data_IF_450468370701
#
_entry.id   IF_450468370701
#
_cell.length_a   1.000
_cell.length_b   1.000
_cell.length_c   1.000
_cell.angle_alpha   90.00
_cell.angle_beta   90.00
_cell.angle_gamma   90.00
#
_symmetry.space_group_name_H-M   'P 1'
#
loop_
_entity.id
_entity.type
_entity.pdbx_description
1 polymer ?
#
# COMPACT_ATOMS: atom_id res chain seq x y z
N UNK A 1 29.96 -6.94 25.80
CA UNK A 1 30.33 -6.52 24.07
C UNK A 1 28.60 -6.49 23.78
N UNK A 2 28.26 -5.50 23.07
CA UNK A 2 26.68 -5.27 22.61
C UNK A 2 26.32 -5.95 21.26
N UNK A 3 25.17 -6.92 21.15
CA UNK A 3 24.84 -7.63 20.12
C UNK A 3 24.32 -6.47 19.32
N UNK A 4 24.20 -6.59 17.85
CA UNK A 4 23.73 -5.42 17.20
C UNK A 4 23.25 -6.74 16.15
N UNK A 5 21.89 -6.02 15.25
CA UNK A 5 21.37 -6.69 14.08
C UNK A 5 20.61 -5.36 13.57
N UNK A 6 21.02 -5.92 12.01
CA UNK A 6 20.66 -5.30 10.89
C UNK A 6 19.78 -5.96 9.63
N UNK A 7 18.95 -5.52 9.35
CA UNK A 7 18.67 -6.16 8.03
C UNK A 7 19.40 -5.50 6.96
N UNK A 8 19.31 -6.89 6.35
CA UNK A 8 20.65 -6.86 5.02
C UNK A 8 19.75 -7.71 3.70
N UNK A 9 19.67 -7.12 2.51
CA UNK A 9 18.72 -7.84 1.72
C UNK A 9 17.67 -8.14 1.76
N UNK A 10 16.82 -8.66 0.81
CA UNK A 10 15.64 -8.44 1.59
C UNK A 10 14.75 -9.43 2.34
N UNK A 11 15.34 -10.32 2.85
CA UNK A 11 15.37 -11.39 3.80
C UNK A 11 16.45 -11.70 4.76
N UNK A 12 17.42 -10.95 4.36
CA UNK A 12 18.98 -11.31 5.16
C UNK A 12 18.59 -10.45 6.47
N UNK A 13 19.45 -11.14 7.62
CA UNK A 13 20.25 -10.33 8.53
C UNK A 13 21.65 -10.20 8.87
N UNK A 14 22.11 -9.18 8.86
CA UNK A 14 23.84 -9.33 9.99
C UNK A 14 23.74 -8.92 11.31
N UNK A 15 24.10 -9.61 11.91
CA UNK A 15 24.60 -9.73 13.37
C UNK A 15 26.40 -9.38 13.32
N UNK A 16 26.85 -8.91 14.62
CA UNK A 16 27.56 -8.46 15.14
C UNK A 16 27.62 -8.00 16.18
N UNK A 17 29.45 -8.04 16.82
CA UNK A 17 29.29 -7.58 18.26
C UNK A 17 30.06 -6.10 18.18
N UNK A 18 29.65 -5.10 18.87
CA UNK A 18 30.40 -4.40 19.36
C UNK A 18 31.36 -4.10 20.69
N UNK A 19 32.30 -3.20 20.84
CA UNK A 19 32.50 -2.78 22.43
C UNK A 19 31.62 -1.79 22.50
N UNK A 20 30.58 -1.83 23.76
CA UNK A 20 29.98 -0.58 23.84
C UNK A 20 30.69 0.53 24.40
N UNK A 21 31.52 0.58 24.66
CA UNK A 21 32.62 1.71 24.52
C UNK A 21 32.71 2.75 23.27
N UNK A 22 32.55 1.46 22.29
CA UNK A 22 32.78 2.21 20.31
C UNK A 22 31.48 2.74 20.61
N UNK A 23 30.42 2.55 20.79
CA UNK A 23 28.84 2.85 20.25
C UNK A 23 28.58 4.55 20.97
N UNK A 24 28.87 5.23 19.96
CA UNK A 24 28.45 6.37 20.03
C UNK A 24 27.19 6.80 19.95
N UNK A 25 26.30 6.25 19.03
CA UNK A 25 24.88 6.48 19.59
C UNK A 25 24.01 5.19 19.05
N UNK A 26 22.73 4.69 18.95
CA UNK A 26 21.90 3.82 18.98
C UNK A 26 20.53 4.27 18.57
N UNK A 27 20.17 4.74 17.13
CA UNK A 27 18.84 5.16 16.71
C UNK A 27 17.97 4.52 16.24
N UNK A 28 17.08 3.88 17.45
CA UNK A 28 15.81 2.96 16.53
C UNK A 28 14.70 3.66 16.22
N UNK A 29 14.59 2.72 14.63
CA UNK A 29 13.53 3.77 14.34
C UNK A 29 12.37 3.52 15.31
N UNK A 30 11.18 4.39 14.75
CA UNK A 30 9.66 4.37 15.20
C UNK A 30 9.17 3.20 15.58
N UNK A 31 8.36 2.67 16.65
CA UNK A 31 7.52 1.54 17.30
C UNK A 31 6.48 1.06 15.69
N UNK A 32 6.27 0.57 15.16
CA UNK A 32 5.35 -0.22 14.27
C UNK A 32 3.71 0.78 14.50
N UNK A 33 3.27 0.86 13.71
CA UNK A 33 1.76 1.86 13.65
C UNK A 33 1.39 0.76 13.64
N UNK A 34 0.39 0.60 15.24
CA UNK A 34 -1.03 -0.60 15.47
C UNK A 34 -2.06 -0.47 14.86
N UNK A 35 -2.47 0.82 14.33
CA UNK A 35 -3.98 0.91 14.32
C UNK A 35 -3.77 2.00 13.22
N UNK A 36 -2.72 1.09 11.40
CA UNK A 36 -2.45 1.59 10.47
C UNK A 36 -3.96 1.97 9.96
N UNK A 37 -5.04 1.27 9.72
CA UNK A 37 -6.40 1.51 8.86
C UNK A 37 -7.24 2.51 9.12
N UNK A 38 -6.71 3.06 10.67
CA UNK A 38 -7.68 4.17 11.22
C UNK A 38 -7.16 5.08 11.14
N UNK A 39 -5.47 5.23 11.00
CA UNK A 39 -4.63 6.56 10.47
C UNK A 39 -4.92 6.74 9.19
N UNK A 40 -5.10 5.69 8.02
CA UNK A 40 -5.36 5.80 6.83
C UNK A 40 -6.97 6.76 6.74
N UNK A 41 -7.61 6.22 7.02
CA UNK A 41 -9.19 6.93 7.09
C UNK A 41 -9.42 8.79 7.55
N UNK A 42 -8.13 8.76 8.64
CA UNK A 42 -7.47 9.75 9.09
C UNK A 42 -7.00 10.83 8.10
N UNK A 43 -5.64 10.56 7.40
CA UNK A 43 -5.62 11.04 6.48
C UNK A 43 -6.02 11.42 5.32
N UNK A 44 -6.57 9.95 4.79
CA UNK A 44 -7.85 10.63 3.46
C UNK A 44 -8.86 11.45 3.83
N UNK A 45 -9.73 11.77 4.80
CA UNK A 45 -11.01 12.71 5.20
C UNK A 45 -10.19 14.12 5.46
N UNK A 46 -8.64 13.98 5.74
CA UNK A 46 -8.24 15.48 6.06
C UNK A 46 -6.82 15.52 5.60
N UNK A 47 -6.85 15.59 4.05
CA UNK A 47 -5.81 15.82 3.18
C UNK A 47 -5.19 16.99 3.33
N UNK A 48 -3.35 17.02 3.15
CA UNK A 48 -3.05 17.82 3.32
C UNK A 48 -3.21 19.18 2.64
N UNK A 49 -2.95 19.29 1.26
CA UNK A 49 -3.00 20.19 0.09
C UNK A 49 -4.52 20.09 -0.86
N UNK A 50 -4.67 19.13 -0.65
CA UNK A 50 -6.02 18.35 -1.73
C UNK A 50 -7.32 17.91 -0.95
N UNK A 51 -8.45 18.59 -1.22
CA UNK A 51 -9.74 18.53 -1.61
C UNK A 51 -9.78 16.49 -0.78
N UNK A 52 -10.75 16.57 0.13
CA UNK A 52 -10.81 15.11 0.54
C UNK A 52 -11.89 13.91 -0.49
N UNK A 53 -11.02 12.85 -0.89
CA UNK A 53 -11.69 12.11 -2.10
C UNK A 53 -13.35 12.00 -2.02
N UNK A 54 -13.88 12.53 -0.94
CA UNK A 54 -15.49 12.74 -0.83
C UNK A 54 -15.92 14.05 -1.22
N UNK A 55 -15.00 14.73 -1.59
CA UNK A 55 -14.86 16.12 -2.51
C UNK A 55 -15.21 16.07 -4.06
N UNK A 56 -14.59 14.97 -4.28
CA UNK A 56 -13.86 15.25 -5.66
C UNK A 56 -14.41 14.31 -6.44
N UNK A 57 -15.23 13.34 -5.50
CA UNK A 57 -15.78 11.93 -6.64
C UNK A 57 -17.17 12.21 -6.48
N UNK A 58 -17.67 12.12 -7.52
CA UNK A 58 -19.08 11.73 -7.26
C UNK A 58 -19.67 10.18 -8.32
N UNK A 59 -21.21 10.07 -8.33
CA UNK A 59 -21.46 8.50 -8.76
C UNK A 59 -21.21 8.61 -10.04
N UNK A 60 -20.75 7.29 -10.90
CA UNK A 60 -20.12 7.02 -11.79
C UNK A 60 -18.81 7.39 -12.45
N UNK A 61 -18.37 7.98 -11.38
CA UNK A 61 -16.63 8.35 -12.06
C UNK A 61 -15.83 6.93 -12.05
N UNK A 62 -15.27 7.04 -12.52
CA UNK A 62 -14.10 5.47 -12.96
C UNK A 62 -12.10 6.05 -12.38
N UNK A 63 -12.44 5.28 -11.58
CA UNK A 63 -11.17 5.51 -10.49
C UNK A 63 -10.44 4.68 -10.85
N UNK A 64 -8.56 4.96 -11.06
CA UNK A 64 -7.54 4.00 -11.01
C UNK A 64 -6.80 4.32 -9.71
N UNK A 65 -6.44 3.41 -9.13
CA UNK A 65 -5.38 3.16 -7.65
C UNK A 65 -4.23 3.18 -8.36
N UNK A 66 -3.23 3.70 -8.35
CA UNK A 66 -1.89 3.32 -8.88
C UNK A 66 -1.35 3.26 -7.50
N UNK A 67 -0.98 2.45 -7.48
CA UNK A 67 -0.28 0.84 -6.49
C UNK A 67 0.74 0.49 -6.49
N UNK A 68 2.35 0.60 -5.82
CA UNK A 68 3.11 0.35 -5.83
C UNK A 68 3.42 -1.23 -5.02
N UNK A 69 3.75 -1.94 -5.91
CA UNK A 69 4.00 -3.29 -5.04
C UNK A 69 4.86 -3.73 -3.71
N UNK A 70 5.42 -2.86 -2.91
CA UNK A 70 6.09 -2.86 -1.85
C UNK A 70 5.15 -1.84 -1.06
N UNK A 71 3.88 -0.83 -1.44
CA UNK A 71 3.29 -0.40 -0.39
C UNK A 71 2.74 -1.13 1.19
N UNK A 72 3.58 -0.62 2.24
CA UNK A 72 3.42 -0.98 3.31
C UNK A 72 1.70 -1.15 3.59
N UNK A 73 1.17 -2.18 4.20
CA UNK A 73 0.01 -2.14 4.50
C UNK A 73 -1.20 -2.06 3.30
N UNK A 74 -0.76 -2.17 2.01
CA UNK A 74 -1.72 -2.12 0.64
C UNK A 74 -3.21 -2.68 0.78
N UNK A 75 -3.59 -3.43 1.93
CA UNK A 75 -4.75 -3.93 1.87
C UNK A 75 -5.60 -2.83 2.57
N UNK A 76 -4.89 -2.73 3.83
CA UNK A 76 -5.70 -1.30 4.75
C UNK A 76 -5.47 -0.55 4.02
N UNK A 77 -4.70 -0.12 2.89
CA UNK A 77 -4.95 1.44 2.12
C UNK A 77 -6.47 1.09 1.30
N UNK A 78 -6.38 -0.52 0.50
CA UNK A 78 -7.15 0.40 -0.27
C UNK A 78 -8.53 -0.41 0.49
N UNK A 79 -9.03 -0.91 1.65
CA UNK A 79 -10.11 -0.88 1.90
C UNK A 79 -10.80 0.35 2.72
N UNK A 80 -9.39 1.53 3.22
CA UNK A 80 -9.75 2.86 3.70
C UNK A 80 -10.02 3.84 2.33
N UNK A 81 -9.49 3.66 1.31
CA UNK A 81 -9.96 4.03 -0.14
C UNK A 81 -11.66 3.83 -0.48
N UNK A 82 -11.56 2.64 -0.41
CA UNK A 82 -13.13 1.98 -0.88
C UNK A 82 -14.09 2.58 0.26
N UNK A 83 -13.67 2.68 1.55
CA UNK A 83 -14.96 3.30 2.36
C UNK A 83 -15.15 4.79 1.86
N UNK A 84 -14.23 5.63 1.56
CA UNK A 84 -14.53 6.73 0.98
C UNK A 84 -15.21 6.63 -0.19
N UNK A 85 -14.90 6.04 -1.20
CA UNK A 85 -15.89 6.32 -2.54
C UNK A 85 -16.97 5.34 -2.83
N UNK A 86 -17.26 4.38 -1.54
CA UNK A 86 -18.33 3.41 -1.55
C UNK A 86 -19.67 5.09 -1.08
N UNK A 87 -19.01 5.85 -0.27
CA UNK A 87 -19.92 6.76 0.44
C UNK A 87 -20.62 8.01 -0.37
N UNK A 88 -19.39 7.96 -1.74
CA UNK A 88 -20.18 8.64 -3.00
C UNK A 88 -20.26 7.92 -4.17
N UNK A 89 -21.02 6.94 -3.70
CA UNK A 89 -21.80 6.32 -4.88
C UNK A 89 -20.99 5.66 -5.75
N UNK A 90 -19.30 5.42 -5.94
CA UNK A 90 -19.00 5.15 -7.16
C UNK A 90 -19.21 3.52 -6.59
N UNK A 91 -19.24 2.94 -8.39
CA UNK A 91 -19.06 1.05 -7.94
C UNK A 91 -17.95 0.73 -8.29
N UNK A 92 -18.21 -0.64 -7.43
CA UNK A 92 -16.97 -1.29 -6.91
C UNK A 92 -16.16 -1.91 -8.80
N UNK A 93 -17.21 -2.33 -9.54
CA UNK A 93 -16.87 -2.30 -10.64
C UNK A 93 -16.59 -1.12 -11.84
N UNK A 94 -15.92 0.12 -11.40
CA UNK A 94 -15.73 1.21 -11.92
C UNK A 94 -14.24 1.71 -11.18
N UNK A 95 -13.71 1.20 -10.72
CA UNK A 95 -12.46 0.81 -9.98
C UNK A 95 -11.64 -0.12 -10.11
N UNK A 96 -10.11 0.44 -10.62
CA UNK A 96 -9.34 -0.41 -10.76
C UNK A 96 -7.99 -0.05 -9.87
N UNK A 97 -7.49 -0.93 -9.40
CA UNK A 97 -5.83 -1.11 -9.10
C UNK A 97 -5.25 -1.63 -9.87
N UNK A 98 -3.92 -0.75 -10.29
CA UNK A 98 -3.05 -0.74 -10.74
C UNK A 98 -1.66 -1.18 -10.18
N UNK A 99 -1.08 -2.35 -10.60
CA UNK A 99 0.47 -2.31 -10.21
C UNK A 99 1.61 -2.57 -11.39
N UNK A 100 2.33 -2.00 -10.82
CA UNK A 100 3.47 -2.88 -11.94
C UNK A 100 4.34 -4.26 -11.58
N UNK A 101 4.73 -4.84 -13.13
CA UNK A 101 5.24 -5.93 -12.74
C UNK A 101 6.78 -5.85 -11.90
N UNK A 102 7.06 -7.65 -11.55
CA UNK A 102 8.17 -6.88 -11.22
C UNK A 102 9.02 -7.94 -12.03
N UNK A 103 10.48 -7.55 -11.68
CA UNK A 103 11.26 -8.08 -12.51
C UNK A 103 11.51 -9.89 -11.95
N UNK A 104 11.40 -9.85 -10.36
CA UNK A 104 11.10 -10.74 -9.48
C UNK A 104 10.30 -11.56 -9.50
N UNK A 105 10.45 -12.97 -9.41
CA UNK A 105 8.90 -13.94 -9.47
C UNK A 105 8.12 -13.93 -7.99
N UNK A 106 8.47 -12.66 -7.37
CA UNK A 106 7.97 -12.55 -6.09
C UNK A 106 6.45 -12.34 -6.63
N UNK A 107 5.39 -13.23 -5.82
CA UNK A 107 4.12 -13.49 -5.76
C UNK A 107 3.28 -12.21 -5.02
N UNK A 108 2.44 -11.33 -5.60
CA UNK A 108 1.86 -10.24 -4.70
C UNK A 108 0.57 -10.41 -4.15
N UNK A 109 1.05 -10.38 -3.21
CA UNK A 109 -0.66 -10.50 -1.45
C UNK A 109 -1.64 -9.61 -3.00
N UNK A 110 -3.01 -9.80 -2.48
CA UNK A 110 -3.63 -9.43 -3.56
C UNK A 110 -4.50 -8.21 -2.43
N UNK A 111 -3.87 -7.16 -2.79
CA UNK A 111 -4.31 -5.49 -2.27
C UNK A 111 -5.96 -5.50 -2.08
N UNK A 112 -7.11 -6.36 -2.64
CA UNK A 112 -8.56 -5.96 -2.13
C UNK A 112 -9.13 -7.12 -1.20
N UNK A 113 -7.63 -7.72 -0.34
CA UNK A 113 -8.21 -8.64 0.41
C UNK A 113 -8.79 -8.44 1.86
N UNK A 114 -8.77 -7.37 2.14
CA UNK A 114 -10.19 -6.71 2.95
C UNK A 114 -11.11 -5.62 2.63
N UNK A 115 -11.29 -6.13 1.46
CA UNK A 115 -13.03 -5.92 0.83
C UNK A 115 -13.99 -6.77 1.17
N UNK A 116 -15.41 -6.35 1.15
CA UNK A 116 -16.23 -7.34 1.25
C UNK A 116 -16.43 -8.15 -0.05
N UNK A 117 -16.79 -9.59 -0.07
CA UNK A 117 -16.54 -10.40 -1.01
C UNK A 117 -17.31 -9.82 -2.41
N UNK A 118 -18.21 -9.47 -2.52
CA UNK A 118 -18.85 -8.37 -3.73
C UNK A 118 -18.08 -7.46 -4.13
N UNK A 119 -17.71 -6.26 -3.13
CA UNK A 119 -17.11 -5.54 -4.00
C UNK A 119 -15.41 -5.89 -4.63
N UNK A 120 -14.93 -7.31 -3.37
CA UNK A 120 -13.57 -7.75 -4.33
C UNK A 120 -13.56 -8.35 -5.62
N UNK A 121 -14.79 -8.93 -5.65
CA UNK A 121 -14.75 -9.88 -7.18
C UNK A 121 -15.24 -8.88 -8.41
N UNK A 122 -16.01 -7.64 -7.58
CA UNK A 122 -16.20 -6.39 -8.81
C UNK A 122 -15.21 -5.50 -9.03
N UNK A 123 -14.16 -5.05 -8.54
CA UNK A 123 -13.09 -4.02 -8.14
C UNK A 123 -12.23 -4.66 -9.15
N UNK A 124 -11.39 -4.20 -10.11
CA UNK A 124 -10.60 -5.13 -10.98
C UNK A 124 -9.47 -4.43 -10.36
N UNK A 125 -8.49 -5.59 -10.34
CA UNK A 125 -6.82 -5.47 -10.17
C UNK A 125 -6.04 -5.78 -11.68
N UNK A 126 -5.16 -5.32 -12.08
CA UNK A 126 -4.10 -5.22 -13.30
C UNK A 126 -2.84 -5.11 -12.72
N UNK A 127 -2.01 -5.86 -13.36
CA UNK A 127 -0.72 -5.71 -13.64
C UNK A 127 -0.13 -5.33 -15.36
N UNK A 128 0.44 -3.72 -14.62
CA UNK A 128 1.20 -3.73 -15.47
C UNK A 128 2.56 -3.52 -16.17
N UNK A 129 2.43 -4.32 -17.31
CA UNK A 129 3.95 -4.43 -18.13
C UNK A 129 4.10 -3.58 -19.33
N UNK A 130 5.39 -3.10 -18.90
CA UNK A 130 5.22 -1.90 -19.82
C UNK A 130 6.06 -2.29 -20.72
N UNK A 131 6.69 -3.73 -21.47
CA UNK A 131 7.01 -4.43 -22.37
C UNK A 131 6.00 -5.69 -23.12
N UNK A 132 5.00 -5.28 -22.68
CA UNK A 132 3.42 -5.79 -23.11
C UNK A 132 3.21 -5.04 -24.08
N UNK A 133 3.72 -5.06 -25.27
CA UNK A 133 3.07 -3.90 -26.57
C UNK A 133 1.54 -4.50 -26.79
N UNK A 134 1.23 -5.19 -26.79
CA UNK A 134 -0.02 -6.26 -27.07
C UNK A 134 -1.12 -5.34 -26.63
N UNK A 135 -1.06 -4.70 -25.40
CA UNK A 135 -1.98 -3.89 -24.07
C UNK A 135 -2.08 -2.22 -25.08
N UNK A 136 -1.05 -1.79 -25.76
CA UNK A 136 -1.41 -0.31 -26.38
C UNK A 136 -1.78 -0.11 -27.99
N UNK A 137 -2.29 -1.64 -28.44
CA UNK A 137 -2.58 -1.60 -29.53
C UNK A 137 -4.14 -1.34 -30.07
#
# INVERSE_FOLDING_TARGET
>A
MEAVSLKYGQQGELGFEIDPRRVVAHHRGPAPCSDLLSRFRSALRAPLDFPSLTQVCVPGDKVVLALDRHTPGAKELVAAVWDMLDQRGVSAGDILILQPVALDAAKLPDPRALLPEGVRQEMQWQIHDPTDTKKHA
#
